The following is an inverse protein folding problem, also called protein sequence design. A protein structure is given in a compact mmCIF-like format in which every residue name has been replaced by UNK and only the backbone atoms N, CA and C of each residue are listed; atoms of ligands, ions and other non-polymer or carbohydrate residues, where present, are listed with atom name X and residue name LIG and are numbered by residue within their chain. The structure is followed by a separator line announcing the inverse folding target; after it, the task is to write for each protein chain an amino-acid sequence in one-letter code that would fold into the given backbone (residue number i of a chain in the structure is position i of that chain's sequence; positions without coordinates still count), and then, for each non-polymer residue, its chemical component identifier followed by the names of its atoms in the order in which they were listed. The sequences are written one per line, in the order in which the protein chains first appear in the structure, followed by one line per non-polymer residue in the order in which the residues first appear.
data_IF_542311625191
#
_entry.id   IF_542311625191
#
_cell.length_a   1.000
_cell.length_b   1.000
_cell.length_c   1.000
_cell.angle_alpha   90.00
_cell.angle_beta   90.00
_cell.angle_gamma   90.00
#
_symmetry.space_group_name_H-M   'P 1'
#
loop_
_entity.id
_entity.type
_entity.pdbx_description
1 polymer ?
#
# COMPACT_ATOMS: atom_id res chain seq x y z
N UNK A 1 33.24 -14.29 7.59
CA UNK A 1 32.48 -13.32 8.39
C UNK A 1 31.17 -13.45 7.73
N UNK A 2 30.04 -14.44 8.51
CA UNK A 2 28.93 -14.62 7.64
C UNK A 2 28.04 -13.04 7.58
N UNK A 3 27.26 -13.36 6.38
CA UNK A 3 26.41 -12.23 5.90
C UNK A 3 25.23 -11.08 6.78
N UNK A 4 24.88 -12.01 7.91
CA UNK A 4 24.39 -11.53 8.60
C UNK A 4 24.70 -10.57 9.54
N UNK A 5 25.72 -10.30 9.97
CA UNK A 5 26.30 -9.44 10.57
C UNK A 5 26.23 -7.70 10.40
N UNK A 6 25.79 -7.35 8.69
CA UNK A 6 25.87 -6.49 8.12
C UNK A 6 24.41 -5.93 8.04
N UNK A 7 23.40 -6.71 8.21
CA UNK A 7 22.08 -6.12 8.32
C UNK A 7 21.57 -6.72 10.09
N UNK A 8 21.74 -5.30 10.71
CA UNK A 8 21.29 -5.69 12.22
C UNK A 8 19.44 -6.28 12.40
N UNK A 9 19.55 -7.92 12.11
CA UNK A 9 18.02 -8.47 12.05
C UNK A 9 18.54 -9.10 13.26
N UNK A 10 17.32 -9.44 14.18
CA UNK A 10 16.92 -10.20 15.20
C UNK A 10 16.57 -11.68 14.77
N UNK A 11 17.36 -12.44 14.85
CA UNK A 11 16.59 -14.18 14.24
C UNK A 11 15.21 -14.38 15.10
N UNK A 12 14.29 -14.87 14.60
CA UNK A 12 13.31 -15.20 15.35
C UNK A 12 13.00 -16.68 15.55
N UNK A 13 13.67 -17.37 14.87
CA UNK A 13 13.86 -18.64 15.46
C UNK A 13 14.93 -19.65 14.32
N UNK A 14 15.34 -20.68 14.83
CA UNK A 14 16.80 -21.78 14.03
C UNK A 14 15.60 -22.79 14.01
N UNK A 15 15.53 -23.30 12.81
CA UNK A 15 14.92 -24.50 12.20
C UNK A 15 15.92 -25.63 11.68
N UNK A 16 16.47 -26.64 12.04
CA UNK A 16 17.14 -27.56 11.29
C UNK A 16 16.69 -27.94 10.68
N UNK A 17 16.81 -28.42 9.02
CA UNK A 17 16.43 -29.16 7.73
C UNK A 17 16.18 -30.62 8.17
N UNK A 18 16.71 -31.03 8.91
CA UNK A 18 16.90 -32.66 9.52
C UNK A 18 16.16 -32.54 10.66
N UNK A 19 15.15 -31.57 11.53
CA UNK A 19 14.31 -32.05 12.34
C UNK A 19 13.07 -32.27 11.64
N UNK A 20 12.33 -32.95 12.13
CA UNK A 20 11.07 -34.54 11.99
C UNK A 20 10.23 -33.45 12.15
N UNK A 21 9.99 -32.15 13.20
CA UNK A 21 9.13 -31.08 13.42
C UNK A 21 9.12 -30.01 12.66
N UNK A 22 10.38 -29.54 11.14
CA UNK A 22 10.15 -28.73 10.71
C UNK A 22 8.63 -28.12 10.49
N UNK A 23 7.87 -28.29 9.99
CA UNK A 23 6.61 -28.05 9.64
C UNK A 23 5.77 -27.66 10.65
N UNK A 24 5.76 -28.44 11.84
CA UNK A 24 5.03 -27.85 13.07
C UNK A 24 6.01 -26.53 13.73
N UNK A 25 7.00 -26.72 13.61
CA UNK A 25 7.75 -25.68 13.78
C UNK A 25 8.02 -24.04 13.17
N UNK A 26 7.82 -23.98 11.21
CA UNK A 26 7.19 -22.98 10.73
C UNK A 26 5.83 -22.75 10.98
N UNK A 27 4.81 -24.09 11.64
CA UNK A 27 3.61 -23.52 11.51
C UNK A 27 3.60 -22.55 13.29
N UNK A 28 4.15 -22.97 13.88
CA UNK A 28 4.52 -22.54 14.86
C UNK A 28 4.94 -20.81 14.71
N UNK A 29 5.89 -20.67 14.16
CA UNK A 29 6.09 -18.98 13.86
C UNK A 29 5.74 -18.41 13.20
N UNK A 30 4.84 -19.36 12.03
CA UNK A 30 3.77 -18.65 11.41
C UNK A 30 2.76 -17.46 12.31
N UNK A 31 2.62 -18.21 13.27
CA UNK A 31 1.28 -17.97 14.64
C UNK A 31 1.75 -17.16 15.06
N UNK A 32 3.33 -17.21 15.65
CA UNK A 32 3.74 -16.35 16.52
C UNK A 32 4.01 -14.73 16.00
N UNK A 33 4.45 -14.34 14.67
CA UNK A 33 4.70 -13.83 13.50
C UNK A 33 2.73 -12.54 13.73
N UNK A 34 1.80 -14.06 13.12
CA UNK A 34 0.60 -13.50 12.73
C UNK A 34 -0.13 -12.69 14.21
N UNK A 35 0.29 -13.08 15.50
CA UNK A 35 -0.49 -12.64 16.71
C UNK A 35 0.61 -11.69 16.87
N UNK A 36 1.81 -11.56 16.90
CA UNK A 36 2.44 -10.17 17.28
C UNK A 36 2.09 -8.95 16.14
N UNK A 37 1.51 -9.08 14.67
CA UNK A 37 0.84 -8.64 13.98
C UNK A 37 -0.07 -8.08 14.67
N UNK A 38 -1.40 -8.59 14.92
CA UNK A 38 -2.36 -8.24 15.67
C UNK A 38 -2.80 -7.56 16.62
N UNK A 39 -1.71 -7.63 17.08
CA UNK A 39 -1.43 -6.11 17.87
C UNK A 39 -0.86 -4.91 18.04
N UNK A 40 -0.63 -4.93 16.67
CA UNK A 40 -0.33 -3.29 16.11
C UNK A 40 -1.83 -2.63 14.55
N UNK A 41 -2.93 -2.74 15.54
CA UNK A 41 -4.24 -2.56 14.79
C UNK A 41 -4.07 -1.28 13.80
N UNK A 42 -2.85 -1.04 13.06
CA UNK A 42 -2.54 -0.12 11.86
C UNK A 42 -3.17 -1.22 10.17
N UNK A 43 -4.16 -0.90 10.09
CA UNK A 43 -4.39 -2.00 9.00
C UNK A 43 -3.75 -1.83 7.52
N UNK A 44 -2.98 -3.06 7.79
CA UNK A 44 -1.39 -3.25 6.86
C UNK A 44 -2.46 -3.63 5.32
N UNK A 45 -1.50 -3.40 4.41
CA UNK A 45 -1.93 -3.46 3.46
C UNK A 45 -0.95 -4.51 2.47
N UNK A 46 -0.77 -5.48 1.77
CA UNK A 46 0.30 -6.34 1.49
C UNK A 46 0.36 -6.27 0.29
N UNK A 47 1.56 -5.86 -0.68
CA UNK A 47 1.67 -5.69 -1.82
C UNK A 47 2.57 -6.41 -2.48
N UNK A 48 2.55 -6.72 -3.78
CA UNK A 48 3.91 -7.55 -4.32
C UNK A 48 5.13 -6.73 -4.74
N UNK A 49 6.36 -6.45 -4.13
CA UNK A 49 7.31 -5.28 -4.98
C UNK A 49 8.30 -6.33 -5.86
N UNK A 50 8.43 -6.52 -6.69
CA UNK A 50 9.89 -7.57 -7.44
C UNK A 50 8.90 -9.07 -7.59
N UNK A 51 10.37 -9.18 -6.44
CA UNK A 51 9.95 -10.63 -6.01
C UNK A 51 9.37 -10.76 -4.50
N UNK A 52 8.65 -10.32 -3.56
CA UNK A 52 9.12 -10.02 -2.29
C UNK A 52 7.68 -9.18 -2.20
N UNK A 53 6.83 -9.79 -1.35
CA UNK A 53 5.99 -9.28 -0.52
C UNK A 53 6.41 -8.43 0.53
N UNK A 54 5.53 -7.02 0.61
CA UNK A 54 6.07 -6.20 1.55
C UNK A 54 4.85 -5.95 2.33
N UNK A 55 4.63 -5.73 3.77
CA UNK A 55 2.95 -5.19 4.25
C UNK A 55 3.46 -3.75 4.88
N UNK A 56 2.87 -2.76 4.56
CA UNK A 56 2.39 -1.57 4.61
C UNK A 56 1.37 -1.33 5.15
N UNK A 57 1.34 0.08 6.72
CA UNK A 57 0.38 0.47 6.69
C UNK A 57 -0.77 1.27 5.55
N UNK A 58 -1.77 0.77 5.67
CA UNK A 58 -2.74 1.22 4.88
C UNK A 58 -2.38 3.30 4.65
N UNK A 59 -2.80 3.66 5.83
CA UNK A 59 -2.30 5.40 5.92
C UNK A 59 -1.22 5.17 6.17
N UNK A 60 -0.39 4.49 5.58
CA UNK A 60 1.33 5.49 4.77
C UNK A 60 1.03 5.64 3.00
N UNK A 61 -0.39 5.04 2.54
CA UNK A 61 -0.21 5.13 1.18
C UNK A 61 -1.20 6.58 0.58
N UNK A 62 -0.49 7.16 -0.30
CA UNK A 62 -0.91 8.47 -0.64
C UNK A 62 -1.74 8.41 -2.08
N UNK A 63 -1.39 7.27 -3.05
CA UNK A 63 -1.77 6.98 -4.28
C UNK A 63 -1.27 6.23 -4.97
N UNK A 64 -1.65 5.55 -6.28
CA UNK A 64 -1.14 4.91 -7.15
C UNK A 64 -1.12 5.51 -8.42
N UNK A 65 -0.44 5.59 -9.45
CA UNK A 65 -0.06 5.80 -10.54
C UNK A 65 -0.09 5.34 -11.94
N UNK A 66 -0.45 5.08 -12.60
CA UNK A 66 -0.10 4.15 -14.03
C UNK A 66 1.29 3.97 -14.28
N UNK A 67 2.07 3.26 -14.56
CA UNK A 67 3.43 3.45 -14.94
C UNK A 67 3.58 3.42 -16.56
N UNK A 68 3.79 4.55 -16.91
CA UNK A 68 3.53 4.73 -18.19
C UNK A 68 4.24 4.13 -19.26
N UNK A 69 5.60 3.18 -19.35
CA UNK A 69 5.86 2.04 -20.50
C UNK A 69 5.35 1.02 -19.69
N UNK A 70 4.55 0.81 -18.76
CA UNK A 70 4.47 -1.11 -18.38
C UNK A 70 2.84 -0.72 -18.20
N UNK A 71 1.66 -0.80 -19.14
CA UNK A 71 0.28 -0.80 -18.38
C UNK A 71 0.31 -2.22 -17.64
N UNK A 72 0.55 -3.46 -17.10
CA UNK A 72 0.34 -4.28 -16.46
C UNK A 72 1.18 -3.64 -14.63
N UNK A 73 1.83 -2.39 -14.65
CA UNK A 73 2.25 -2.13 -13.54
C UNK A 73 1.37 -0.45 -12.74
N UNK A 74 2.18 -0.29 -12.12
CA UNK A 74 1.65 0.97 -11.08
C UNK A 74 3.20 1.56 -10.32
N UNK A 75 2.56 2.60 -10.06
CA UNK A 75 4.21 3.56 -8.70
C UNK A 75 2.81 3.71 -8.02
N UNK A 76 2.97 3.13 -6.58
CA UNK A 76 2.71 3.52 -5.38
C UNK A 76 3.50 5.10 -4.70
N UNK A 77 3.23 5.71 -4.20
CA UNK A 77 3.16 6.85 -3.64
C UNK A 77 2.84 6.80 -2.49
N UNK A 78 3.98 6.99 -1.16
CA UNK A 78 3.60 6.85 0.18
C UNK A 78 4.12 8.42 0.76
N UNK A 79 3.36 8.56 1.85
CA UNK A 79 3.08 9.67 2.80
C UNK A 79 4.88 10.26 3.29
N UNK A 80 5.49 9.14 3.29
CA UNK A 80 6.99 9.76 3.40
C UNK A 80 7.82 9.93 2.40
N UNK A 81 7.25 9.97 1.09
CA UNK A 81 7.79 10.86 -0.28
C UNK A 81 8.38 9.31 -1.11
N UNK A 82 8.47 8.24 -0.62
CA UNK A 82 9.16 7.01 -1.32
C UNK A 82 8.01 6.54 -2.48
N UNK A 83 8.52 6.41 -3.69
CA UNK A 83 7.50 5.39 -4.58
C UNK A 83 8.41 4.06 -4.60
N UNK A 84 7.53 3.08 -5.08
CA UNK A 84 7.78 1.76 -5.22
C UNK A 84 6.98 1.39 -6.70
N UNK A 85 7.68 0.65 -7.69
CA UNK A 85 7.52 0.21 -8.49
C UNK A 85 6.13 -1.16 -7.53
N UNK A 86 4.54 -1.36 -8.35
CA UNK A 86 4.12 -2.38 -8.14
C UNK A 86 3.71 -2.97 -9.17
N UNK A 87 3.88 -4.66 -9.12
CA UNK A 87 3.36 -5.73 -10.59
C UNK A 87 2.01 -5.57 -10.78
N UNK A 88 0.90 -4.48 -10.37
CA UNK A 88 -0.43 -4.80 -10.48
C UNK A 88 -0.59 -3.63 -11.50
N UNK A 89 -1.51 -3.53 -12.04
CA UNK A 89 -2.10 -1.94 -13.02
C UNK A 89 -3.33 -1.80 -11.24
N UNK A 90 -4.15 -0.26 -12.03
CA UNK A 90 -4.84 0.07 -11.45
C UNK A 90 -6.47 -0.76 -11.28
N UNK A 91 -6.78 -1.13 -12.19
CA UNK A 91 -7.78 -1.75 -12.03
C UNK A 91 -7.79 -3.28 -10.80
N UNK A 92 -6.70 -3.82 -11.46
CA UNK A 92 -6.61 -4.93 -10.20
C UNK A 92 -6.35 -4.32 -9.10
N UNK A 93 -5.44 -3.07 -8.28
CA UNK A 93 -5.72 -2.91 -7.03
C UNK A 93 -6.66 -2.54 -6.62
N UNK A 94 -7.57 -1.65 -7.68
CA UNK A 94 -9.09 -1.05 -7.37
C UNK A 94 -10.03 -2.17 -6.78
N UNK A 95 -9.54 -3.62 -7.14
CA UNK A 95 -10.51 -4.62 -6.86
C UNK A 95 -9.81 -5.03 -5.24
N UNK A 96 -8.40 -5.17 -6.02
CA UNK A 96 -8.09 -5.79 -3.96
C UNK A 96 -8.10 -4.81 -2.90
N UNK A 97 -8.22 -3.79 -3.25
CA UNK A 97 -8.16 -2.54 -1.92
C UNK A 97 -9.71 -1.91 -2.61
N UNK A 98 -11.04 -1.80 -1.70
CA UNK A 98 -11.83 -1.44 -2.30
C UNK A 98 -11.73 0.07 -1.90
N UNK A 99 -11.17 0.36 -0.55
CA UNK A 99 -10.79 1.77 -0.15
C UNK A 99 -10.46 2.85 -0.59
N UNK A 100 -9.69 2.06 -1.93
CA UNK A 100 -8.85 3.26 -2.63
C UNK A 100 -9.86 3.69 -3.79
N UNK A 101 -9.93 4.81 -4.25
CA UNK A 101 -11.08 5.74 -4.92
C UNK A 101 -10.22 5.83 -6.34
N UNK A 102 -10.62 5.43 -7.51
CA UNK A 102 -10.19 6.05 -9.01
C UNK A 102 -10.72 7.45 -9.34
N UNK A 103 -10.30 8.38 -8.98
CA UNK A 103 -10.25 9.97 -9.11
C UNK A 103 -9.46 10.40 -10.54
N UNK A 104 -9.14 9.38 -11.19
CA UNK A 104 -8.53 10.03 -12.77
C UNK A 104 -8.29 8.64 -13.21
N UNK A 105 -8.24 8.21 -14.67
CA UNK A 105 -7.97 7.15 -15.53
C UNK A 105 -6.57 6.52 -14.85
N UNK A 106 -5.97 7.49 -14.46
CA UNK A 106 -4.92 6.82 -14.46
C UNK A 106 -3.87 7.13 -13.00
N UNK A 107 -5.21 7.59 -11.74
CA UNK A 107 -4.24 8.12 -10.82
C UNK A 107 -5.65 7.07 -9.53
N UNK A 108 -5.65 5.86 -9.09
CA UNK A 108 -6.31 5.40 -7.87
C UNK A 108 -5.72 6.02 -6.39
N UNK A 109 -6.63 6.73 -5.56
CA UNK A 109 -6.12 7.40 -4.50
C UNK A 109 -6.51 6.71 -3.34
N UNK A 110 -5.79 7.06 -1.93
CA UNK A 110 -6.25 6.59 -0.84
C UNK A 110 -6.97 7.98 -0.63
N UNK A 111 -8.47 8.03 -0.22
CA UNK A 111 -8.76 9.29 0.12
C UNK A 111 -8.38 10.21 1.65
N UNK A 112 -8.79 8.87 2.44
CA UNK A 112 -8.54 9.22 3.72
C UNK A 112 -6.99 9.96 4.06
N UNK A 113 -6.09 10.19 3.17
CA UNK A 113 -4.87 10.53 3.36
C UNK A 113 -4.71 11.97 2.33
N UNK A 114 -6.06 12.40 1.82
CA UNK A 114 -6.24 13.60 0.81
C UNK A 114 -6.75 14.96 1.82
N UNK A 115 -5.59 15.64 2.04
CA UNK A 115 -6.00 17.02 2.70
C UNK A 115 -6.60 18.19 2.42
N UNK A 116 -6.22 18.37 0.69
CA UNK A 116 -7.45 19.70 0.49
C UNK A 116 -7.95 19.06 -1.03
N UNK A 117 -8.88 19.32 -1.32
CA UNK A 117 -9.59 19.47 -3.29
C UNK A 117 -9.62 20.53 -3.50
N UNK A 118 -9.15 20.78 -4.28
CA UNK A 118 -9.36 22.06 -4.97
C UNK A 118 -10.10 21.50 -6.10
N UNK A 119 -11.30 22.26 -6.25
CA UNK A 119 -12.02 22.41 -7.53
C UNK A 119 -12.28 23.41 -8.24
N UNK A 120 -11.28 23.86 -8.46
CA UNK A 120 -11.13 25.03 -9.21
C UNK A 120 -10.37 24.10 -10.49
N UNK A 121 -8.89 23.70 -9.90
CA UNK A 121 -7.86 23.17 -10.16
C UNK A 121 -7.53 21.85 -10.66
N UNK A 122 -9.05 21.40 -10.08
CA UNK A 122 -9.12 19.42 -9.83
C UNK A 122 -8.37 18.97 -9.59
N UNK A 123 -7.45 18.97 -8.64
CA UNK A 123 -6.19 18.83 -7.94
C UNK A 123 -6.95 18.57 -6.59
N UNK A 124 -6.31 17.37 -5.96
CA UNK A 124 -6.27 16.65 -4.44
C UNK A 124 -4.82 17.13 -4.68
N UNK A 125 -4.62 17.25 -2.94
CA UNK A 125 -3.58 17.96 -2.01
C UNK A 125 -3.38 16.66 -0.95
N UNK A 126 -2.02 16.43 -0.68
CA UNK A 126 -1.66 15.42 0.36
C UNK A 126 -0.81 16.17 1.15
N UNK A 127 -0.88 16.03 2.48
CA UNK A 127 0.10 16.38 3.45
C UNK A 127 1.82 16.53 3.20
N UNK A 128 1.97 15.73 2.46
CA UNK A 128 3.39 15.78 2.28
C UNK A 128 3.85 16.26 0.83
N UNK A 129 2.79 17.35 0.36
CA UNK A 129 2.68 18.58 -0.86
C UNK A 129 2.46 17.68 -2.31
N UNK A 130 2.34 16.20 -2.11
CA UNK A 130 2.00 15.26 -3.43
C UNK A 130 0.65 16.38 -4.03
N UNK A 131 0.02 15.85 -5.31
CA UNK A 131 -0.67 16.19 -5.94
C UNK A 131 -1.32 15.51 -6.83
N UNK A 132 -2.52 15.17 -7.35
CA UNK A 132 -2.78 13.92 -8.11
C UNK A 132 -4.39 15.09 -8.96
N UNK A 133 -4.26 14.88 -10.10
CA UNK A 133 -5.45 15.57 -10.70
C UNK A 133 -6.52 14.54 -10.93
N UNK A 134 -8.20 15.39 -10.95
CA UNK A 134 -9.06 14.72 -10.94
C UNK A 134 -9.76 14.73 -11.77
N UNK A 135 -10.46 13.94 -12.69
CA UNK A 135 -11.13 13.82 -13.86
C UNK A 135 -12.50 14.38 -13.77
N UNK A 136 -13.10 15.53 -14.39
CA UNK A 136 -14.58 15.98 -14.59
C UNK A 136 -15.83 15.55 -14.02
N UNK A 137 -15.49 14.07 -14.75
CA UNK A 137 -16.60 13.23 -14.87
C UNK A 137 -16.52 12.67 -13.34
N UNK A 138 -15.53 11.93 -12.19
CA UNK A 138 -15.11 11.98 -10.64
C UNK A 138 -15.30 13.02 -9.81
N UNK A 139 -15.03 14.43 -10.46
CA UNK A 139 -15.32 15.15 -9.31
C UNK A 139 -16.77 15.45 -8.62
N UNK A 140 -17.61 15.33 -10.02
CA UNK A 140 -18.85 15.40 -9.03
C UNK A 140 -19.07 14.12 -8.37
N UNK A 141 -18.69 13.27 -8.66
CA UNK A 141 -19.63 12.14 -7.47
C UNK A 141 -18.11 12.06 -5.86
N UNK A 142 -17.42 13.21 -5.98
CA UNK A 142 -16.57 13.39 -4.40
C UNK A 142 -17.10 14.55 -4.18
N UNK A 143 -17.69 15.13 -4.62
CA UNK A 143 -18.04 16.85 -4.35
C UNK A 143 -19.98 16.11 -3.70
N UNK A 144 -20.24 15.42 -4.36
CA UNK A 144 -21.71 14.74 -3.16
C UNK A 144 -21.18 13.56 -2.17
N UNK A 145 -20.24 13.14 -1.98
CA UNK A 145 -19.45 12.35 -0.90
C UNK A 145 -19.73 13.73 0.57
N UNK A 146 -18.73 14.60 0.22
CA UNK A 146 -18.71 15.33 1.31
C UNK A 146 -20.17 16.26 1.71
N UNK A 147 -20.68 16.36 0.97
CA UNK A 147 -21.96 16.83 1.28
C UNK A 147 -23.14 15.96 1.88
N UNK A 148 -22.42 14.79 2.62
CA UNK A 148 -23.40 13.95 3.72
C UNK A 148 -22.84 13.61 4.60
N UNK A 149 -21.62 14.22 5.44
CA UNK A 149 -21.65 14.38 6.86
C UNK A 149 -21.29 15.93 7.44
N UNK A 150 -22.97 16.27 7.25
CA UNK A 150 -23.41 17.25 8.22
C UNK A 150 -24.60 16.76 9.14
#
# INVERSE_FOLDING_TARGET
MPLTYKYKVAALDFIAKDSPAILDSIKEDFKLVLNKRQKNTSEMFSLQVGNHFIDLEFAKICFFETHYSNSHASILWLTDNRKLQIAKNLHELEQLEPRLSRVHRSFLVNLANVEVVDNSQKLLFFKNGLSCPISRRKLKLIQTKNKGSH
#
